data_IF_784933854957
#
_entry.id   IF_784933854957
#
_cell.length_a   1.000
_cell.length_b   1.000
_cell.length_c   1.000
_cell.angle_alpha   90.00
_cell.angle_beta   90.00
_cell.angle_gamma   90.00
#
_symmetry.space_group_name_H-M   'P 1'
#
loop_
_entity.id
_entity.type
_entity.pdbx_description
1 polymer ?
#
# COMPACT_ATOMS: atom_id res chain seq x y z
N UNK A 1 -28.71 -34.03 3.44
CA UNK A 1 -28.69 -32.19 3.41
C UNK A 1 -28.58 -32.30 1.69
N UNK A 2 -29.34 -31.11 1.65
CA UNK A 2 -29.55 -30.61 0.17
C UNK A 2 -28.59 -29.68 -0.21
N UNK A 3 -27.65 -30.13 -0.42
CA UNK A 3 -26.27 -29.09 -0.67
C UNK A 3 -26.50 -28.08 -1.30
N UNK A 4 -27.75 -27.79 -2.36
CA UNK A 4 -28.30 -26.51 -3.48
C UNK A 4 -28.78 -25.70 -2.49
N UNK A 5 -29.62 -25.90 -0.91
CA UNK A 5 -29.88 -24.96 -0.25
C UNK A 5 -29.42 -24.74 1.00
N UNK A 6 -27.86 -25.49 1.11
CA UNK A 6 -26.89 -24.27 1.90
C UNK A 6 -26.12 -23.53 1.58
N UNK A 7 -26.08 -22.00 2.27
CA UNK A 7 -25.72 -21.13 2.18
C UNK A 7 -24.19 -21.51 2.14
N UNK A 8 -23.61 -20.94 0.89
CA UNK A 8 -22.03 -21.08 0.54
C UNK A 8 -21.27 -20.68 1.96
N UNK A 9 -21.15 -19.94 2.43
CA UNK A 9 -20.78 -19.86 3.85
C UNK A 9 -20.68 -20.77 5.20
N UNK A 10 -21.62 -21.65 5.10
CA UNK A 10 -21.95 -22.92 5.65
C UNK A 10 -20.70 -24.21 5.30
N UNK A 11 -20.91 -23.78 4.07
CA UNK A 11 -19.86 -25.13 3.35
C UNK A 11 -18.58 -24.71 3.37
N UNK A 12 -18.60 -23.32 3.66
CA UNK A 12 -16.47 -22.81 3.73
C UNK A 12 -16.32 -23.25 5.07
N UNK A 13 -17.10 -23.32 6.19
CA UNK A 13 -16.48 -23.65 7.41
C UNK A 13 -15.47 -25.13 7.42
N UNK A 14 -14.90 -25.08 8.32
CA UNK A 14 -14.04 -26.48 8.84
C UNK A 14 -15.06 -27.54 9.32
N UNK A 15 -14.35 -28.37 9.10
CA UNK A 15 -14.97 -29.79 9.46
C UNK A 15 -15.21 -29.60 11.10
N UNK A 16 -14.56 -29.54 11.63
CA UNK A 16 -14.38 -29.59 13.12
C UNK A 16 -15.36 -28.21 13.76
N UNK A 17 -15.98 -27.01 13.00
CA UNK A 17 -17.02 -26.03 12.88
C UNK A 17 -18.34 -26.85 12.27
N UNK A 18 -18.41 -27.96 12.09
CA UNK A 18 -20.01 -28.21 11.15
C UNK A 18 -20.22 -27.66 9.26
N UNK A 19 -19.06 -27.63 8.84
CA UNK A 19 -18.93 -27.42 7.62
C UNK A 19 -18.30 -28.41 6.82
N UNK A 20 -18.12 -28.39 5.45
CA UNK A 20 -17.80 -29.38 4.64
C UNK A 20 -15.90 -28.66 4.24
N UNK A 21 -15.36 -27.67 4.32
CA UNK A 21 -14.15 -27.47 4.22
C UNK A 21 -13.70 -26.82 2.91
N UNK A 22 -15.14 -26.68 2.35
CA UNK A 22 -14.75 -26.10 0.80
C UNK A 22 -14.17 -24.23 1.21
N UNK A 23 -13.10 -24.43 0.15
CA UNK A 23 -12.49 -22.84 0.05
C UNK A 23 -14.33 -21.28 -0.30
N UNK A 24 -13.75 -20.37 0.77
CA UNK A 24 -14.27 -19.27 0.06
C UNK A 24 -13.92 -18.62 -1.30
N UNK A 25 -14.89 -19.21 -2.09
CA UNK A 25 -14.01 -18.31 -3.84
C UNK A 25 -14.40 -17.03 -3.87
N UNK A 26 -15.65 -15.76 -2.68
CA UNK A 26 -15.67 -14.68 -2.58
C UNK A 26 -14.13 -14.12 -2.20
N UNK A 27 -13.13 -14.51 -1.11
CA UNK A 27 -11.86 -14.25 -0.38
C UNK A 27 -11.30 -15.11 -1.73
N UNK A 28 -11.14 -15.86 -1.96
CA UNK A 28 -10.01 -16.37 -3.07
C UNK A 28 -10.08 -15.24 -4.07
N UNK A 29 -10.97 -14.94 -4.41
CA UNK A 29 -11.24 -13.78 -5.74
C UNK A 29 -10.47 -12.17 -5.42
N UNK A 30 -11.15 -12.45 -4.32
CA UNK A 30 -10.23 -10.48 -3.10
C UNK A 30 -8.78 -11.19 -3.34
N UNK A 31 -8.92 -12.36 -2.84
CA UNK A 31 -6.72 -12.36 -2.87
C UNK A 31 -5.97 -12.53 -4.37
N UNK A 32 -7.11 -12.90 -5.32
CA UNK A 32 -6.45 -13.09 -6.61
C UNK A 32 -6.43 -11.46 -7.20
N UNK A 33 -7.37 -10.50 -7.13
CA UNK A 33 -7.42 -9.45 -7.69
C UNK A 33 -6.38 -8.48 -6.63
N UNK A 34 -6.17 -8.23 -5.53
CA UNK A 34 -5.22 -7.83 -4.83
C UNK A 34 -3.51 -8.27 -5.15
N UNK A 35 -3.25 -9.67 -5.81
CA UNK A 35 -2.32 -10.10 -6.38
C UNK A 35 -1.86 -9.22 -8.00
N UNK A 36 -2.97 -9.60 -8.26
CA UNK A 36 -3.42 -8.68 -10.25
C UNK A 36 -2.71 -7.44 -9.75
N UNK A 37 -3.57 -6.37 -8.62
CA UNK A 37 -3.26 -5.45 -8.73
C UNK A 37 -1.78 -5.13 -8.37
N UNK A 38 -1.16 -5.61 -7.27
CA UNK A 38 0.31 -5.54 -7.09
C UNK A 38 0.78 -5.56 -8.06
N UNK A 39 0.91 -6.61 -8.33
CA UNK A 39 1.39 -6.75 -10.32
C UNK A 39 1.58 -5.78 -10.60
N UNK A 40 0.85 -4.81 -11.18
CA UNK A 40 0.69 -3.57 -11.45
C UNK A 40 1.19 -2.43 -11.00
N UNK A 41 1.27 -2.28 -9.66
CA UNK A 41 1.90 -1.63 -9.10
C UNK A 41 3.73 -1.84 -9.39
N UNK A 42 4.26 -2.70 -8.91
CA UNK A 42 5.66 -3.58 -9.06
C UNK A 42 5.72 -3.84 -10.28
N UNK A 43 5.15 -3.94 -11.42
CA UNK A 43 5.62 -4.04 -12.71
C UNK A 43 4.74 -3.20 -13.79
N UNK A 44 5.02 -2.20 -13.43
CA UNK A 44 4.51 -1.35 -14.61
C UNK A 44 4.59 -1.20 -16.06
N UNK A 45 6.09 -1.55 -16.22
CA UNK A 45 6.33 -1.98 -17.42
C UNK A 45 6.17 -3.30 -18.65
N UNK A 46 5.56 -4.32 -17.53
CA UNK A 46 5.08 -5.29 -18.57
C UNK A 46 4.07 -5.28 -19.14
N UNK A 47 3.99 -6.37 -20.50
CA UNK A 47 3.34 -6.41 -21.19
C UNK A 47 1.92 -6.23 -20.72
N UNK A 48 1.47 -6.75 -19.81
CA UNK A 48 -0.02 -6.66 -18.88
C UNK A 48 -0.10 -5.56 -18.33
N UNK A 49 0.90 -5.20 -17.75
CA UNK A 49 0.69 -3.73 -17.31
C UNK A 49 0.73 -2.61 -18.38
N UNK A 50 0.82 -2.44 -19.29
CA UNK A 50 0.96 -1.71 -20.48
C UNK A 50 -0.53 -1.91 -20.94
N UNK A 51 -1.27 -3.18 -21.48
CA UNK A 51 -2.26 -3.23 -21.97
C UNK A 51 -3.37 -3.25 -21.54
N UNK A 52 -3.31 -2.91 -19.57
CA UNK A 52 -4.54 -2.82 -18.84
C UNK A 52 -4.54 -1.19 -18.91
N UNK A 53 -2.80 -0.50 -18.84
CA UNK A 53 -2.64 1.03 -18.68
C UNK A 53 -3.86 1.45 -20.03
N UNK A 54 -3.30 1.34 -21.33
CA UNK A 54 -4.05 1.46 -22.38
C UNK A 54 -5.03 1.82 -22.73
N UNK A 55 -5.62 0.39 -21.85
CA UNK A 55 -7.55 -0.26 -21.89
C UNK A 55 -8.09 0.89 -20.88
N UNK A 56 -7.72 1.37 -19.83
CA UNK A 56 -8.02 1.42 -18.55
C UNK A 56 -7.59 3.31 -17.98
N UNK A 57 -6.43 3.28 -18.00
CA UNK A 57 -5.94 4.55 -17.99
C UNK A 57 -5.30 5.40 -18.42
N UNK A 58 -5.28 5.34 -19.51
CA UNK A 58 -3.96 5.64 -20.89
C UNK A 58 -3.02 6.66 -20.34
N UNK A 59 -3.74 7.82 -19.66
CA UNK A 59 -3.11 8.98 -19.39
C UNK A 59 -3.01 9.03 -17.77
N UNK A 60 -2.81 7.82 -17.12
CA UNK A 60 -2.55 8.23 -15.77
C UNK A 60 -1.37 7.25 -15.30
N UNK A 61 -1.38 7.08 -14.30
CA UNK A 61 -0.81 5.99 -13.33
C UNK A 61 -1.97 5.05 -13.05
N UNK A 62 -1.48 3.53 -12.65
CA UNK A 62 -2.62 3.06 -11.99
C UNK A 62 -2.96 3.31 -10.37
N UNK A 63 -2.48 3.82 -9.33
CA UNK A 63 -2.72 4.73 -8.51
C UNK A 63 -3.63 5.85 -8.34
N UNK A 64 -3.25 7.04 -9.46
CA UNK A 64 -4.09 7.85 -9.56
C UNK A 64 -5.51 7.53 -10.82
N UNK A 65 -5.39 6.97 -10.99
CA UNK A 65 -6.69 6.32 -12.06
C UNK A 65 -7.54 5.95 -10.95
N UNK A 66 -8.45 7.02 -11.65
CA UNK A 66 -10.28 7.40 -11.00
C UNK A 66 -11.05 6.16 -11.10
N UNK A 67 -11.81 5.56 -9.94
CA UNK A 67 -12.78 4.79 -10.20
C UNK A 67 -13.95 5.20 -11.23
N UNK A 68 -13.83 4.98 -12.15
CA UNK A 68 -14.99 5.35 -13.02
C UNK A 68 -16.72 4.70 -13.02
N UNK A 69 -17.56 5.76 -12.30
CA UNK A 69 -18.77 4.63 -12.20
C UNK A 69 -19.73 4.15 -13.29
N UNK A 70 -19.08 4.15 -14.47
CA UNK A 70 -19.49 3.40 -15.60
C UNK A 70 -18.38 2.69 -16.03
N UNK A 71 -17.84 2.39 -15.46
CA UNK A 71 -16.25 1.37 -15.41
C UNK A 71 -17.15 -0.11 -15.80
N UNK A 72 -15.73 -0.87 -16.70
CA UNK A 72 -16.31 -2.13 -16.62
C UNK A 72 -16.04 -2.84 -15.52
N UNK A 73 -16.48 -4.30 -15.35
CA UNK A 73 -16.44 -4.81 -14.08
C UNK A 73 -15.16 -5.12 -13.83
N UNK A 74 -13.93 -5.12 -14.66
CA UNK A 74 -12.95 -5.84 -14.69
C UNK A 74 -11.79 -4.08 -14.41
N UNK A 75 -12.41 -3.24 -14.56
CA UNK A 75 -11.95 -2.43 -13.94
C UNK A 75 -12.16 -1.69 -12.58
N UNK A 76 -13.85 -1.90 -12.83
CA UNK A 76 -13.87 -1.74 -10.43
C UNK A 76 -13.44 -2.63 -9.88
N UNK A 77 -13.10 -4.08 -9.99
CA UNK A 77 -12.73 -5.08 -9.64
C UNK A 77 -11.23 -5.04 -9.54
N UNK A 78 -10.75 -4.62 -10.23
CA UNK A 78 -8.85 -4.24 -10.35
C UNK A 78 -8.83 -3.08 -8.99
N UNK A 79 -9.72 -2.10 -9.14
CA UNK A 79 -9.27 -0.71 -8.71
C UNK A 79 -9.98 -1.40 -6.85
N UNK A 80 -10.64 -2.24 -7.17
CA UNK A 80 -11.14 -2.81 -5.57
C UNK A 80 -9.39 -3.45 -5.17
N UNK A 81 -9.20 -3.80 -5.97
CA UNK A 81 -7.59 -4.85 -5.41
C UNK A 81 -6.45 -3.76 -4.84
N UNK A 82 -7.00 -2.60 -5.56
CA UNK A 82 -5.61 -1.59 -5.49
C UNK A 82 -5.51 -0.85 -4.06
N UNK A 83 -7.22 -0.78 -3.93
CA UNK A 83 -7.78 -0.06 -2.62
C UNK A 83 -7.17 -0.49 -1.59
N UNK A 84 -7.33 -2.02 -1.84
CA UNK A 84 -6.66 -2.84 -0.28
C UNK A 84 -5.59 -3.13 -0.39
N UNK A 85 -4.82 -3.11 -1.33
CA UNK A 85 -3.59 -3.19 -1.11
C UNK A 85 -3.44 -1.49 -0.54
N UNK A 86 -3.75 -0.37 -0.94
CA UNK A 86 -3.20 1.19 0.07
C UNK A 86 -3.49 0.93 1.27
N UNK A 87 -4.92 0.55 1.71
CA UNK A 87 -4.96 0.32 2.99
C UNK A 87 -4.28 -0.48 3.85
N UNK A 88 -3.26 -1.70 2.81
CA UNK A 88 -2.61 -2.71 3.95
C UNK A 88 -1.06 -2.27 3.34
N UNK A 89 -0.50 -1.43 3.01
CA UNK A 89 0.87 -0.97 2.59
C UNK A 89 1.67 -0.01 3.16
N UNK A 90 2.94 0.20 3.15
CA UNK A 90 3.69 1.04 3.53
C UNK A 90 4.52 1.82 2.79
N UNK A 91 5.02 3.01 2.68
CA UNK A 91 6.10 3.45 1.73
C UNK A 91 7.70 2.97 2.77
N UNK A 92 8.47 2.07 2.09
CA UNK A 92 9.96 2.05 2.63
C UNK A 92 10.22 3.37 1.64
N UNK A 93 11.12 4.05 2.77
CA UNK A 93 11.84 5.51 2.27
C UNK A 93 13.14 4.93 1.73
N UNK A 94 13.15 5.63 0.11
CA UNK A 94 14.75 5.42 -0.46
C UNK A 94 14.93 6.62 -0.73
N UNK A 95 15.20 7.48 -1.49
CA UNK A 95 15.03 8.89 -1.52
C UNK A 95 14.13 10.23 -1.42
N UNK A 96 12.63 9.50 -0.52
CA UNK A 96 11.82 10.08 -0.38
C UNK A 96 11.12 11.25 -1.19
N UNK A 97 11.08 11.13 -2.14
CA UNK A 97 10.83 11.75 -3.17
C UNK A 97 9.45 12.20 -3.83
N UNK A 98 8.50 10.37 -3.40
CA UNK A 98 7.30 10.09 -3.94
C UNK A 98 6.90 10.14 -2.67
N UNK A 99 7.55 10.04 -1.30
CA UNK A 99 6.44 9.98 -0.27
C UNK A 99 6.32 11.21 0.35
N UNK A 100 4.55 11.57 0.68
CA UNK A 100 4.89 12.92 1.90
C UNK A 100 5.02 12.50 3.12
N UNK A 101 5.42 13.74 3.59
CA UNK A 101 5.70 13.55 5.45
C UNK A 101 4.40 12.80 5.92
N UNK A 102 3.12 13.30 5.59
CA UNK A 102 1.85 13.79 7.03
C UNK A 102 0.54 12.70 5.99
N UNK A 103 0.77 12.86 5.02
CA UNK A 103 -0.64 12.07 4.15
C UNK A 103 0.05 10.82 3.98
N UNK A 104 1.05 10.34 3.04
CA UNK A 104 1.56 8.96 3.18
C UNK A 104 1.96 7.85 4.96
N UNK A 105 1.46 6.78 4.25
CA UNK A 105 1.56 5.54 5.39
C UNK A 105 3.06 5.48 5.52
N UNK A 106 4.06 5.58 6.27
CA UNK A 106 5.57 5.29 6.15
C UNK A 106 6.47 5.08 7.54
N UNK A 107 5.32 5.30 8.65
CA UNK A 107 6.09 4.89 9.85
C UNK A 107 5.63 3.85 10.30
N UNK A 108 6.02 3.07 11.00
CA UNK A 108 5.81 1.37 11.45
C UNK A 108 5.33 1.49 12.57
N UNK A 109 3.71 2.23 12.82
CA UNK A 109 3.26 2.15 14.47
C UNK A 109 2.04 1.62 13.87
N UNK A 110 1.58 1.09 15.15
CA UNK A 110 0.51 0.18 15.15
C UNK A 110 -0.83 0.60 14.57
N UNK A 111 -0.86 1.94 15.39
CA UNK A 111 -2.47 2.40 14.93
C UNK A 111 -2.83 3.21 13.89
N UNK A 112 -1.81 3.67 12.89
CA UNK A 112 -2.22 4.51 11.78
C UNK A 112 -0.88 4.75 10.68
N UNK A 113 0.53 4.56 11.60
CA UNK A 113 1.60 4.40 10.03
C UNK A 113 1.82 5.74 9.62
N UNK A 114 0.72 6.46 9.89
CA UNK A 114 1.16 8.46 9.49
C UNK A 114 1.90 8.86 10.81
N UNK A 115 2.69 10.26 9.74
CA UNK A 115 3.40 11.04 11.32
C UNK A 115 1.63 11.66 11.63
N UNK A 116 1.88 12.11 13.06
CA UNK A 116 0.84 12.40 13.88
C UNK A 116 1.84 13.58 14.75
N UNK A 117 1.72 14.51 14.07
CA UNK A 117 2.85 15.14 14.16
C UNK A 117 1.81 17.05 13.67
N UNK A 118 1.98 18.45 14.52
CA UNK A 118 1.57 19.02 14.08
C UNK A 118 2.63 19.93 12.45
N UNK A 119 1.59 20.17 11.55
CA UNK A 119 2.32 21.17 10.65
C UNK A 119 2.93 22.30 10.86
N UNK A 120 3.87 22.62 11.39
CA UNK A 120 4.95 23.61 11.40
C UNK A 120 5.21 24.74 10.45
N UNK A 121 5.36 23.73 9.48
CA UNK A 121 5.58 24.20 7.89
C UNK A 121 5.17 23.53 7.06
N UNK A 122 4.54 24.66 6.19
CA UNK A 122 3.80 24.25 5.18
C UNK A 122 4.77 23.82 3.58
N UNK A 123 6.39 24.54 3.59
CA UNK A 123 7.17 24.17 2.99
C UNK A 123 7.96 23.07 2.70
N UNK A 124 7.32 22.09 3.48
CA UNK A 124 8.06 21.06 3.61
C UNK A 124 6.56 19.71 3.20
N UNK A 125 6.46 19.44 2.40
CA UNK A 125 5.34 18.25 2.13
C UNK A 125 6.53 16.52 1.65
N UNK A 126 7.54 16.83 1.43
CA UNK A 126 8.11 15.49 0.96
C UNK A 126 9.11 14.75 2.07
N UNK A 127 8.81 13.62 2.04
CA UNK A 127 9.97 12.92 2.97
C UNK A 127 11.95 13.37 2.54
N UNK A 128 12.02 13.67 1.00
CA UNK A 128 13.08 14.35 0.86
C UNK A 128 13.86 15.16 1.84
N UNK A 129 13.02 16.06 2.04
CA UNK A 129 13.51 17.65 2.46
C UNK A 129 13.64 17.22 3.88
N UNK A 130 13.43 15.99 4.59
CA UNK A 130 13.94 15.79 5.93
C UNK A 130 15.27 15.09 5.87
N UNK A 131 15.72 14.90 5.02
CA UNK A 131 17.46 13.95 4.76
C UNK A 131 18.29 15.38 4.17
N UNK A 132 19.40 15.05 4.62
CA UNK A 132 20.47 15.94 3.74
C UNK A 132 20.95 15.53 2.13
N UNK A 133 21.67 16.38 1.43
CA UNK A 133 21.91 15.98 0.48
C UNK A 133 22.97 14.69 0.08
N UNK A 134 23.75 13.98 0.88
CA UNK A 134 24.28 12.76 1.56
C UNK A 134 23.39 11.66 1.94
N UNK A 135 22.32 11.64 1.84
CA UNK A 135 21.07 10.81 1.90
C UNK A 135 20.74 10.82 3.41
N UNK A 136 21.73 10.96 4.47
CA UNK A 136 21.38 10.71 5.60
C UNK A 136 19.67 11.71 6.61
N UNK A 137 19.31 11.29 7.65
CA UNK A 137 18.23 12.15 8.22
C UNK A 137 18.86 13.32 8.62
N UNK A 138 18.29 14.43 8.32
CA UNK A 138 18.99 15.76 8.85
C UNK A 138 17.98 16.03 10.36
N UNK A 139 19.20 15.12 11.91
CA UNK A 139 18.52 14.86 12.92
C UNK A 139 17.95 16.85 13.39
N UNK A 140 18.25 17.56 13.31
CA UNK A 140 18.06 19.19 13.60
C UNK A 140 16.71 19.46 12.97
N UNK A 141 16.71 19.08 11.91
CA UNK A 141 15.35 19.72 11.36
C UNK A 141 13.84 18.14 11.62
N UNK A 142 14.45 17.30 11.90
CA UNK A 142 13.46 16.30 12.25
C UNK A 142 12.98 16.36 14.05
N UNK A 143 14.05 16.82 14.68
CA UNK A 143 13.46 17.19 15.32
C UNK A 143 13.08 18.61 16.28
N UNK A 144 12.80 19.55 14.60
CA UNK A 144 12.23 20.65 15.32
C UNK A 144 10.65 20.52 14.57
N UNK A 145 10.74 19.42 13.48
CA UNK A 145 9.58 19.44 12.61
C UNK A 145 8.46 18.40 13.52
N UNK A 146 8.74 17.55 13.96
CA UNK A 146 8.52 16.35 14.05
C UNK A 146 8.40 16.23 15.75
N UNK A 147 7.15 15.20 16.65
CA UNK A 147 6.98 15.34 17.77
C UNK A 147 8.09 14.09 18.27
N UNK A 148 8.62 13.76 19.54
CA UNK A 148 9.61 13.27 20.27
C UNK A 148 9.38 11.87 19.80
N UNK A 149 8.37 11.73 20.10
CA UNK A 149 7.61 10.07 19.97
C UNK A 149 7.64 9.24 18.51
N UNK A 150 8.01 9.97 17.22
CA UNK A 150 8.71 9.83 15.72
C UNK A 150 9.74 9.97 15.30
N UNK A 151 10.16 10.57 16.07
CA UNK A 151 11.88 11.14 15.75
C UNK A 151 12.67 9.92 15.88
N UNK A 152 12.57 9.10 17.29
CA UNK A 152 13.24 7.95 17.20
C UNK A 152 12.87 7.10 16.61
N UNK A 153 11.85 6.59 15.90
CA UNK A 153 11.37 5.94 14.74
C UNK A 153 12.06 6.33 12.98
N UNK A 154 11.93 7.56 13.31
CA UNK A 154 12.70 8.00 11.55
C UNK A 154 14.32 7.97 12.03
N UNK A 155 14.49 8.24 12.87
CA UNK A 155 16.01 7.94 12.92
C UNK A 155 16.50 6.39 12.97
N UNK A 156 15.47 5.68 13.18
CA UNK A 156 15.65 4.14 13.66
C UNK A 156 15.82 3.60 11.83
N UNK A 157 15.87 4.23 10.92
CA UNK A 157 15.33 3.99 9.29
C UNK A 157 16.66 3.73 9.20
N UNK A 158 17.23 2.75 8.71
CA UNK A 158 18.75 2.49 8.08
C UNK A 158 18.32 3.33 6.58
N UNK A 159 19.02 4.45 6.32
CA UNK A 159 19.27 5.09 4.62
C UNK A 159 20.35 4.73 4.50
N UNK A 160 20.00 3.71 3.80
CA UNK A 160 20.70 3.41 2.53
C UNK A 160 21.53 4.50 1.67
N UNK A 161 23.02 4.67 2.27
CA UNK A 161 23.42 5.69 1.51
C UNK A 161 23.62 5.67 -0.27
N UNK A 162 23.23 4.02 -0.97
CA UNK A 162 22.73 4.21 -2.11
C UNK A 162 21.27 4.65 -2.63
N UNK A 163 21.10 5.67 -3.61
CA UNK A 163 19.97 6.11 -3.70
C UNK A 163 19.25 5.13 -4.16
N UNK A 164 18.06 4.42 -3.95
CA UNK A 164 16.62 3.34 -4.08
C UNK A 164 16.00 4.31 -4.66
N UNK A 165 14.70 3.88 -5.21
CA UNK A 165 13.78 4.39 -5.42
C UNK A 165 12.47 4.00 -3.90
N UNK A 166 11.54 4.83 -4.05
CA UNK A 166 10.88 4.74 -2.93
C UNK A 166 9.77 3.40 -3.40
N UNK A 167 9.94 2.73 -2.16
CA UNK A 167 8.70 0.83 -2.72
C UNK A 167 7.97 0.89 -1.86
N UNK A 168 6.66 0.93 -2.23
CA UNK A 168 5.30 0.05 -1.51
C UNK A 168 6.19 -1.42 -0.93
N UNK A 169 5.66 -1.46 -0.08
CA UNK A 169 5.66 -2.49 0.79
C UNK A 169 4.71 -3.21 1.56
N UNK A 170 4.10 -4.58 1.59
CA UNK A 170 3.16 -5.18 2.23
C UNK A 170 3.24 -5.55 3.64
N UNK A 171 2.35 -4.67 4.64
CA UNK A 171 2.59 -5.12 5.56
C UNK A 171 2.64 -6.33 6.46
N UNK A 172 1.59 -7.17 5.79
CA UNK A 172 2.07 -8.60 6.39
C UNK A 172 2.47 -9.57 5.72
N UNK A 173 3.71 -8.73 5.09
CA UNK A 173 4.99 -10.03 4.42
C UNK A 173 6.10 -10.23 5.76
N UNK A 174 5.24 -11.45 6.35
CA UNK A 174 6.11 -11.93 7.56
C UNK A 174 7.64 -12.22 5.87
N UNK A 175 8.91 -11.19 6.81
CA UNK A 175 10.04 -11.22 6.41
C UNK A 175 10.74 -9.80 7.17
N UNK A 176 10.90 -10.07 8.22
CA UNK A 176 11.70 -9.79 9.30
C UNK A 176 13.12 -9.99 8.99
#
# INVERSE_FOLDING_TARGET
MKLHLTAWTKLCKGKDIGGIGFRNLSLFNHALLAKQAWRLIQHHNSLTARVIKGRYYPTRTFMDASESVDGSVIRRSICWGRNLIESRSRWRIGTGTSVSIYEDIWLPRPVSFKVISPQIRDDFKQVRQLKTDLGSWNVALVNEMILKDNVNLILSFLVSSCPRDDTLLWHYSMNE
#
